data_IF_036255735870
#
_entry.id   IF_036255735870
#
_cell.length_a   1.000
_cell.length_b   1.000
_cell.length_c   1.000
_cell.angle_alpha   90.00
_cell.angle_beta   90.00
_cell.angle_gamma   90.00
#
_symmetry.space_group_name_H-M   'P 1'
#
loop_
_entity.id
_entity.type
_entity.pdbx_description
1 polymer ?
#
# COMPACT_ATOMS: atom_id res chain seq x y z
N UNK A 1 1.04 -16.11 -30.87
CA UNK A 1 0.99 -17.07 -30.45
C UNK A 1 2.06 -17.08 -28.95
N UNK A 2 2.65 -15.46 -28.91
CA UNK A 2 3.36 -15.17 -27.57
C UNK A 2 2.36 -14.45 -26.80
N UNK A 3 1.18 -14.17 -26.44
CA UNK A 3 0.92 -13.54 -25.33
C UNK A 3 0.19 -14.29 -24.22
N UNK A 4 0.61 -16.16 -24.52
CA UNK A 4 -0.04 -16.66 -23.35
C UNK A 4 0.94 -17.49 -22.84
N UNK A 5 2.09 -16.89 -22.92
CA UNK A 5 3.23 -17.19 -21.85
C UNK A 5 3.38 -16.62 -20.68
N UNK A 6 3.15 -14.89 -20.76
CA UNK A 6 3.26 -14.23 -19.73
C UNK A 6 2.60 -13.97 -18.84
N UNK A 7 1.19 -14.45 -18.63
CA UNK A 7 0.13 -14.47 -18.24
C UNK A 7 0.30 -15.43 -17.56
N UNK A 8 0.78 -16.73 -17.64
CA UNK A 8 0.78 -17.98 -16.66
C UNK A 8 2.10 -17.73 -15.93
N UNK A 9 3.00 -17.22 -16.01
CA UNK A 9 4.17 -16.87 -15.22
C UNK A 9 3.79 -15.70 -14.19
N UNK A 10 3.27 -14.65 -14.75
CA UNK A 10 2.59 -14.06 -13.42
C UNK A 10 1.67 -14.84 -12.69
N UNK A 11 0.61 -15.51 -12.82
CA UNK A 11 -0.29 -16.04 -12.05
C UNK A 11 0.76 -17.14 -11.16
N UNK A 12 1.76 -17.98 -11.37
CA UNK A 12 3.06 -18.78 -10.87
C UNK A 12 3.58 -17.95 -9.94
N UNK A 13 3.48 -16.40 -9.75
CA UNK A 13 4.42 -15.99 -8.70
C UNK A 13 3.36 -15.75 -7.48
N UNK A 14 2.28 -15.16 -7.80
CA UNK A 14 1.39 -14.98 -6.85
C UNK A 14 1.06 -16.34 -6.30
N UNK A 15 1.29 -17.30 -7.28
CA UNK A 15 0.59 -18.34 -6.32
C UNK A 15 2.04 -19.49 -5.89
N UNK A 16 3.06 -18.65 -5.70
CA UNK A 16 4.00 -19.07 -5.20
C UNK A 16 3.75 -19.91 -4.04
N UNK A 17 3.58 -21.18 -3.33
CA UNK A 17 3.03 -21.32 -2.40
C UNK A 17 3.66 -20.96 -0.98
N UNK A 18 3.03 -20.11 0.03
CA UNK A 18 3.60 -20.53 1.06
C UNK A 18 2.91 -21.54 1.78
N UNK A 19 2.62 -22.42 0.93
CA UNK A 19 1.72 -23.31 1.22
C UNK A 19 2.03 -24.48 2.47
N UNK A 20 2.16 -24.69 3.50
CA UNK A 20 1.60 -25.57 4.18
C UNK A 20 0.50 -24.80 5.67
N UNK A 21 -0.45 -25.61 5.68
CA UNK A 21 -1.31 -24.96 6.64
C UNK A 21 -0.68 -24.83 7.97
N UNK A 22 -0.86 -23.70 8.99
CA UNK A 22 -0.50 -22.39 9.77
C UNK A 22 0.68 -21.81 8.99
N UNK A 23 0.94 -20.31 9.71
CA UNK A 23 1.96 -19.67 9.25
C UNK A 23 2.97 -20.30 10.30
N UNK A 24 4.26 -20.13 9.58
CA UNK A 24 5.25 -21.07 10.08
C UNK A 24 5.51 -20.45 11.33
N UNK A 25 6.09 -21.47 12.26
CA UNK A 25 5.88 -21.17 13.73
C UNK A 25 6.30 -19.83 14.44
N UNK A 26 7.53 -19.08 13.95
CA UNK A 26 7.87 -17.98 14.08
C UNK A 26 6.74 -16.71 13.36
N UNK A 27 6.10 -16.67 12.46
CA UNK A 27 5.31 -15.73 12.06
C UNK A 27 4.27 -15.80 12.84
N UNK A 28 3.12 -17.16 13.34
CA UNK A 28 2.67 -17.69 13.67
C UNK A 28 2.66 -16.36 15.34
N UNK A 29 3.97 -16.97 16.07
CA UNK A 29 3.85 -16.49 17.30
C UNK A 29 4.59 -14.92 17.37
N UNK A 30 5.07 -14.63 15.90
CA UNK A 30 5.81 -13.09 16.52
C UNK A 30 4.31 -12.19 16.07
N UNK A 31 3.36 -12.71 15.21
CA UNK A 31 2.26 -11.73 15.27
C UNK A 31 1.54 -11.84 16.38
N UNK A 32 1.21 -12.73 16.83
CA UNK A 32 0.52 -13.05 18.47
C UNK A 32 1.04 -11.92 19.37
N UNK A 33 2.14 -11.78 19.20
CA UNK A 33 2.87 -11.07 20.19
C UNK A 33 3.07 -9.50 20.03
N UNK A 34 2.58 -8.91 18.57
CA UNK A 34 2.77 -7.60 18.40
C UNK A 34 0.89 -7.36 18.91
N UNK A 35 -0.05 -8.88 18.58
CA UNK A 35 -1.82 -8.46 18.51
C UNK A 35 -1.69 -7.97 19.71
N UNK A 36 -1.48 -8.85 21.04
CA UNK A 36 -1.75 -8.77 22.32
C UNK A 36 -0.99 -8.04 23.21
N UNK A 37 0.10 -7.31 22.09
CA UNK A 37 0.66 -6.08 22.69
C UNK A 37 -0.68 -4.81 23.00
N UNK A 38 -0.60 -4.40 24.01
CA UNK A 38 -1.60 -2.96 24.92
C UNK A 38 -0.89 -2.25 24.90
N UNK A 39 0.31 -1.84 24.86
CA UNK A 39 1.35 -0.90 25.03
C UNK A 39 0.59 0.52 23.78
N UNK A 40 0.73 1.41 23.68
CA UNK A 40 0.52 2.27 23.01
C UNK A 40 1.12 2.63 21.87
N UNK A 41 0.30 2.41 20.76
CA UNK A 41 1.21 2.30 19.62
C UNK A 41 1.92 3.51 18.77
N UNK A 42 1.53 4.92 19.52
CA UNK A 42 2.01 6.31 19.11
C UNK A 42 3.56 6.01 19.16
N UNK A 43 4.40 6.04 20.02
CA UNK A 43 5.71 5.68 20.34
C UNK A 43 6.32 4.57 19.69
N UNK A 44 5.00 3.13 20.24
CA UNK A 44 6.40 1.92 19.45
C UNK A 44 5.91 1.98 17.36
N UNK A 45 5.54 2.42 16.76
CA UNK A 45 5.49 2.28 15.66
C UNK A 45 6.67 3.33 15.00
N UNK A 46 7.27 2.29 14.13
CA UNK A 46 8.01 2.87 13.32
C UNK A 46 7.62 3.91 12.07
N UNK A 47 8.70 5.26 12.05
CA UNK A 47 7.93 6.41 10.83
C UNK A 47 9.14 6.30 9.63
N UNK A 48 8.66 6.45 9.19
CA UNK A 48 9.67 6.78 7.69
C UNK A 48 9.42 8.12 7.44
N UNK A 49 10.58 8.94 6.95
CA UNK A 49 10.74 10.00 6.87
C UNK A 49 11.21 10.01 4.89
N UNK A 50 10.65 10.40 4.29
CA UNK A 50 10.89 10.32 2.68
C UNK A 50 11.03 11.84 2.12
N UNK A 51 12.05 11.58 1.24
CA UNK A 51 12.29 12.42 0.15
C UNK A 51 11.16 12.88 -0.69
N UNK A 52 11.17 13.89 -0.41
CA UNK A 52 9.78 14.24 -1.08
C UNK A 52 10.06 15.06 -2.93
N UNK A 53 10.16 15.11 -3.44
CA UNK A 53 10.36 16.19 -5.19
C UNK A 53 9.89 17.50 -4.79
N UNK A 54 10.48 18.70 -5.21
CA UNK A 54 10.25 19.97 -5.02
C UNK A 54 8.81 20.19 -5.24
N UNK A 55 8.11 21.04 -4.33
CA UNK A 55 6.87 21.18 -5.02
C UNK A 55 6.31 21.96 -4.33
N UNK A 56 4.41 22.21 -4.38
CA UNK A 56 3.77 22.43 -3.30
C UNK A 56 3.99 21.53 -2.65
N UNK A 57 2.83 21.82 -1.37
CA UNK A 57 2.59 20.47 -0.73
C UNK A 57 1.62 19.84 -1.75
N UNK A 58 0.27 20.81 -2.27
CA UNK A 58 -0.61 20.34 -2.68
C UNK A 58 -0.01 19.12 -4.10
N UNK A 59 1.08 19.36 -4.45
CA UNK A 59 1.35 18.88 -5.72
C UNK A 59 1.61 17.47 -5.56
N UNK A 60 3.03 17.95 -4.38
CA UNK A 60 3.52 16.83 -3.75
C UNK A 60 2.71 15.83 -2.95
N UNK A 61 1.38 15.94 -2.23
CA UNK A 61 0.72 14.87 -2.23
C UNK A 61 -0.23 14.48 -3.01
N UNK A 62 -0.45 15.27 -4.05
CA UNK A 62 -1.72 14.52 -5.47
C UNK A 62 -0.34 13.88 -5.89
N UNK A 63 0.92 13.79 -6.31
CA UNK A 63 1.66 13.18 -6.98
C UNK A 63 2.12 11.50 -5.87
N UNK A 64 1.97 11.69 -4.76
CA UNK A 64 2.19 10.59 -3.88
C UNK A 64 1.05 9.65 -3.87
N UNK A 65 -0.43 9.83 -3.46
CA UNK A 65 -1.64 9.63 -4.28
C UNK A 65 -1.14 8.72 -5.06
N UNK A 66 -1.40 9.85 -5.92
CA UNK A 66 -1.57 8.92 -7.22
C UNK A 66 -0.50 7.55 -7.47
N UNK A 67 0.59 7.88 -7.06
CA UNK A 67 2.03 6.91 -6.97
C UNK A 67 1.63 5.29 -6.42
N UNK A 68 0.60 6.30 -4.78
CA UNK A 68 0.46 5.09 -4.20
C UNK A 68 -0.87 4.44 -5.11
N UNK A 69 -1.63 4.88 -5.76
CA UNK A 69 -2.55 4.32 -6.19
C UNK A 69 -2.17 3.26 -7.46
N UNK A 70 -0.89 3.77 -8.30
CA UNK A 70 -0.48 2.83 -9.15
C UNK A 70 0.14 1.54 -8.69
N UNK A 71 0.68 2.07 -7.77
CA UNK A 71 1.43 0.31 -6.61
C UNK A 71 0.42 -0.40 -6.64
N UNK A 72 -0.66 -0.41 -5.53
CA UNK A 72 -1.84 -0.65 -5.30
C UNK A 72 -2.25 -1.71 -6.64
N UNK A 73 -2.74 -1.11 -7.87
CA UNK A 73 -2.88 -1.57 -8.59
C UNK A 73 -1.78 -2.91 -9.40
N UNK A 74 -0.62 -2.29 -9.53
CA UNK A 74 0.34 -3.04 -10.12
C UNK A 74 0.66 -4.29 -9.44
N UNK A 75 0.37 -4.22 -7.81
CA UNK A 75 -0.04 -5.29 -6.54
C UNK A 75 -0.86 -6.00 -6.90
N UNK A 76 -2.03 -5.88 -6.98
CA UNK A 76 -3.37 -6.34 -7.53
C UNK A 76 -3.34 -6.88 -8.99
N UNK A 77 -2.60 -6.58 -9.70
CA UNK A 77 -2.48 -7.32 -10.78
C UNK A 77 -1.47 -8.57 -11.27
N UNK A 78 -0.37 -8.52 -10.64
CA UNK A 78 0.95 -9.48 -10.16
C UNK A 78 2.14 -8.71 -11.12
N UNK A 79 1.82 -7.18 -11.37
CA UNK A 79 3.34 -6.58 -12.54
C UNK A 79 4.06 -6.24 -11.45
N UNK A 80 4.09 -6.58 -10.24
CA UNK A 80 5.39 -6.25 -9.61
C UNK A 80 6.62 -7.15 -9.97
N UNK A 81 7.88 -6.53 -9.88
CA UNK A 81 8.95 -7.86 -9.75
C UNK A 81 9.33 -8.21 -8.73
N UNK A 82 9.02 -9.81 -8.63
CA UNK A 82 9.67 -10.23 -7.14
C UNK A 82 10.78 -9.56 -6.65
N UNK A 83 10.54 -9.45 -5.49
CA UNK A 83 11.40 -9.17 -4.35
C UNK A 83 12.84 -10.25 -3.82
N UNK A 84 13.84 -9.69 -4.02
CA UNK A 84 14.70 -10.42 -4.12
C UNK A 84 15.67 -9.83 -3.15
N UNK A 85 16.77 -10.97 -2.25
CA UNK A 85 17.42 -10.84 -1.88
C UNK A 85 18.92 -9.43 -1.16
N UNK A 86 18.91 -8.95 -2.63
CA UNK A 86 19.69 -7.99 -2.84
C UNK A 86 18.99 -6.95 -3.50
N UNK A 87 17.52 -6.58 -3.18
CA UNK A 87 16.98 -5.39 -3.44
C UNK A 87 16.04 -5.49 -4.71
N UNK A 88 15.49 -4.29 -4.76
CA UNK A 88 15.56 -4.33 -6.52
C UNK A 88 16.33 -3.93 -7.63
N UNK A 89 17.48 -4.86 -7.73
CA UNK A 89 17.94 -5.04 -8.78
C UNK A 89 17.97 -4.58 -9.92
N UNK A 90 17.13 -4.01 -10.24
CA UNK A 90 17.12 -3.61 -12.08
C UNK A 90 18.77 -3.27 -12.49
N UNK A 91 19.29 -4.53 -13.23
CA UNK A 91 19.80 -4.16 -14.56
C UNK A 91 19.31 -4.94 -15.82
N UNK A 92 18.53 -4.19 -16.64
CA UNK A 92 17.99 -4.83 -18.01
C UNK A 92 19.94 -5.53 -18.45
N UNK A 93 19.35 -7.09 -18.71
CA UNK A 93 19.69 -7.39 -19.49
C UNK A 93 19.90 -9.05 -18.89
N UNK A 94 18.92 -9.43 -20.55
CA UNK A 94 19.37 -10.78 -20.85
C UNK A 94 20.77 -11.47 -20.04
N UNK A 95 19.82 -12.63 -19.53
CA UNK A 95 21.46 -13.10 -18.76
C UNK A 95 21.03 -14.10 -17.98
N UNK A 96 20.50 -15.34 -18.34
CA UNK A 96 21.30 -16.91 -17.99
C UNK A 96 22.51 -16.78 -18.29
N UNK A 97 23.19 -16.22 -16.45
CA UNK A 97 24.25 -16.69 -16.64
C UNK A 97 24.38 -16.91 -15.27
N UNK A 98 24.95 -18.45 -15.03
CA UNK A 98 26.29 -18.96 -14.93
C UNK A 98 27.01 -19.12 -13.63
N UNK A 99 27.54 -20.20 -13.23
CA UNK A 99 27.67 -20.62 -12.01
C UNK A 99 28.26 -19.71 -11.13
N UNK A 100 28.76 -19.83 -9.60
CA UNK A 100 29.58 -19.73 -8.83
C UNK A 100 29.12 -18.13 -8.15
N UNK A 101 27.99 -18.80 -7.14
CA UNK A 101 27.37 -18.01 -5.77
C UNK A 101 27.18 -16.66 -5.50
N UNK A 102 25.91 -16.66 -4.49
CA UNK A 102 24.66 -17.24 -4.17
C UNK A 102 23.34 -16.37 -5.20
N UNK A 103 22.78 -17.71 -5.20
CA UNK A 103 21.32 -17.84 -5.87
C UNK A 103 20.85 -16.35 -5.12
N UNK A 104 20.76 -15.71 -5.69
CA UNK A 104 19.15 -14.48 -5.43
C UNK A 104 18.36 -15.33 -4.68
N UNK A 105 17.77 -15.00 -3.71
CA UNK A 105 16.54 -15.84 -2.56
C UNK A 105 15.54 -14.88 -2.84
N UNK A 106 14.38 -15.37 -3.89
CA UNK A 106 13.33 -14.45 -3.63
C UNK A 106 12.52 -14.62 -2.16
N UNK A 107 12.54 -13.03 -2.02
CA UNK A 107 11.41 -12.86 -1.05
C UNK A 107 10.22 -13.07 -0.74
N UNK A 108 9.54 -13.84 0.37
CA UNK A 108 8.24 -13.50 0.62
C UNK A 108 6.69 -12.10 0.36
N UNK A 109 6.39 -12.03 -0.55
CA UNK A 109 5.49 -10.59 -0.70
C UNK A 109 4.28 -11.00 0.20
N UNK A 110 4.12 -12.02 0.66
CA UNK A 110 2.84 -12.08 1.35
C UNK A 110 2.21 -10.80 2.46
N UNK A 111 3.43 -10.35 2.82
CA UNK A 111 3.10 -9.03 3.35
C UNK A 111 2.74 -7.99 2.83
N UNK A 112 2.88 -7.73 1.78
CA UNK A 112 2.26 -6.38 0.70
C UNK A 112 0.68 -6.51 1.27
N UNK A 113 -0.26 -7.41 0.57
CA UNK A 113 -1.46 -7.71 0.67
C UNK A 113 -2.05 -6.75 1.27
N UNK A 114 -1.47 -6.92 2.54
CA UNK A 114 -1.78 -5.95 4.03
C UNK A 114 -1.41 -4.28 4.07
N UNK A 115 -0.95 -3.92 2.80
CA UNK A 115 -0.34 -2.58 2.75
C UNK A 115 -1.98 -1.68 2.53
N UNK A 116 -3.19 -1.92 1.98
CA UNK A 116 -4.25 -1.61 0.79
C UNK A 116 -5.14 -2.02 2.03
N UNK A 117 -6.13 -1.29 2.23
CA UNK A 117 -7.99 -1.57 2.86
C UNK A 117 -7.80 -1.89 3.92
N UNK A 118 -6.46 -1.96 4.72
CA UNK A 118 -6.13 -2.94 6.08
C UNK A 118 -6.04 -1.78 7.00
N UNK A 119 -6.44 -2.21 8.21
CA UNK A 119 -7.08 -1.69 9.23
C UNK A 119 -6.43 -2.60 10.21
N UNK A 120 -5.95 -1.97 11.98
CA UNK A 120 -5.89 -2.77 12.72
C UNK A 120 -6.97 -2.23 13.76
N UNK A 121 -8.34 -2.98 14.35
CA UNK A 121 -9.33 -3.02 14.87
C UNK A 121 -8.83 -3.65 16.44
N UNK A 122 -9.06 -2.69 17.18
CA UNK A 122 -8.68 -3.00 19.10
C UNK A 122 -9.83 -3.59 19.34
N UNK A 123 -9.46 -4.67 19.76
CA UNK A 123 -10.46 -5.71 20.37
C UNK A 123 -10.20 -5.96 21.91
N UNK A 124 -10.73 -6.84 22.96
CA UNK A 124 -10.11 -7.04 24.54
C UNK A 124 -9.28 -7.59 24.92
N UNK A 125 -8.75 -8.73 23.88
CA UNK A 125 -8.00 -9.79 24.18
C UNK A 125 -6.71 -9.57 22.98
N UNK A 126 -7.27 -9.63 21.69
CA UNK A 126 -6.15 -9.51 20.89
C UNK A 126 -6.59 -8.98 19.49
N UNK A 127 -5.89 -7.73 19.37
CA UNK A 127 -6.52 -6.95 18.15
C UNK A 127 -6.35 -7.57 17.25
N UNK A 128 -7.69 -7.58 16.19
CA UNK A 128 -7.52 -8.17 14.75
C UNK A 128 -6.50 -6.82 13.78
N UNK A 129 -6.36 -7.89 12.54
CA UNK A 129 -6.02 -6.79 11.16
C UNK A 129 -7.25 -7.03 10.70
N UNK A 130 -8.25 -6.61 10.09
CA UNK A 130 -9.11 -6.64 9.08
C UNK A 130 -8.43 -5.97 7.29
N UNK A 131 -8.85 -6.66 6.62
CA UNK A 131 -8.73 -6.34 5.01
C UNK A 131 -9.83 -6.11 4.60
N UNK A 132 -10.55 -4.82 3.85
CA UNK A 132 -11.46 -4.47 2.76
C UNK A 132 -10.82 -4.81 1.71
N UNK A 133 -11.04 -5.45 0.83
CA UNK A 133 -11.25 -5.67 -0.33
C UNK A 133 -12.06 -4.71 -1.10
N UNK A 134 -11.39 -4.40 -2.77
CA UNK A 134 -12.60 -3.24 -3.45
C UNK A 134 -12.32 -2.19 -3.28
N UNK A 135 -11.78 -1.54 -1.79
CA UNK A 135 -11.70 -0.13 -1.36
C UNK A 135 -10.98 0.84 -2.62
N UNK A 136 -12.49 1.84 -2.80
CA UNK A 136 -11.84 2.93 -3.96
C UNK A 136 -11.65 4.29 -3.33
N UNK A 137 -11.60 4.50 -2.56
CA UNK A 137 -11.02 5.66 -1.53
C UNK A 137 -10.08 5.67 -0.82
N UNK A 138 -9.52 7.24 -0.72
CA UNK A 138 -8.49 7.22 0.33
C UNK A 138 -8.96 8.28 1.62
N UNK A 139 -8.86 7.97 2.49
CA UNK A 139 -8.65 9.12 4.10
C UNK A 139 -7.85 10.31 3.88
N UNK A 140 -8.21 11.69 4.41
CA UNK A 140 -7.22 13.00 4.87
C UNK A 140 -7.45 12.71 5.98
N UNK A 141 -6.70 13.22 6.76
CA UNK A 141 -6.42 13.52 7.75
C UNK A 141 -6.42 15.41 7.77
N UNK A 142 -7.26 15.94 8.37
CA UNK A 142 -6.61 17.55 8.19
C UNK A 142 -7.32 18.15 9.10
N UNK A 143 -6.67 19.34 9.87
CA UNK A 143 -7.09 19.80 10.89
C UNK A 143 -8.36 18.89 11.78
N UNK A 144 -7.72 17.88 12.14
CA UNK A 144 -8.79 17.12 13.01
C UNK A 144 -9.76 16.61 12.49
N UNK A 145 -9.95 16.63 11.15
CA UNK A 145 -11.42 16.60 10.50
C UNK A 145 -10.72 15.41 9.31
N UNK A 146 -11.98 13.96 9.39
CA UNK A 146 -11.26 13.07 8.57
C UNK A 146 -12.32 12.57 7.20
N UNK A 147 -11.54 12.94 5.88
CA UNK A 147 -12.39 12.86 5.02
C UNK A 147 -12.24 11.77 3.87
N UNK A 148 -13.11 11.58 3.52
CA UNK A 148 -13.25 10.42 2.35
C UNK A 148 -13.23 10.85 0.98
N UNK A 149 -12.41 10.61 0.30
CA UNK A 149 -12.16 10.56 -1.02
C UNK A 149 -12.01 9.88 -2.36
N UNK A 150 -13.02 9.68 -3.40
CA UNK A 150 -12.92 8.60 -4.40
C UNK A 150 -11.34 8.83 -5.12
N UNK A 151 -10.82 7.66 -5.22
CA UNK A 151 -8.81 7.63 -5.60
C UNK A 151 -9.79 7.25 -7.08
N UNK A 152 -10.58 6.09 -7.41
CA UNK A 152 -10.72 5.36 -8.75
C UNK A 152 -12.22 5.27 -8.72
N UNK A 153 -12.42 5.82 -10.21
CA UNK A 153 -13.94 5.95 -11.08
C UNK A 153 -14.36 4.08 -10.59
N UNK A 154 -15.83 4.55 -11.36
CA UNK A 154 -17.17 3.28 -11.41
C UNK A 154 -16.29 1.88 -12.34
N UNK A 155 -15.51 2.28 -13.02
CA UNK A 155 -14.72 1.08 -13.84
C UNK A 155 -13.69 0.88 -13.00
N UNK A 156 -13.24 1.71 -12.04
CA UNK A 156 -11.89 0.94 -11.37
C UNK A 156 -10.37 1.45 -11.36
N UNK A 157 -10.54 2.10 -12.94
CA UNK A 157 -9.40 3.41 -13.08
C UNK A 157 -9.19 4.41 -12.61
N UNK A 158 -7.96 4.67 -12.20
CA UNK A 158 -7.33 6.11 -11.24
C UNK A 158 -7.80 7.45 -11.59
N UNK A 159 -8.62 7.98 -10.86
CA UNK A 159 -8.81 9.50 -11.54
C UNK A 159 -7.74 10.21 -11.81
N UNK A 160 -7.80 11.13 -12.83
CA UNK A 160 -6.68 12.21 -13.19
C UNK A 160 -6.66 12.77 -11.68
N UNK A 161 -5.30 13.56 -11.86
CA UNK A 161 -4.44 13.62 -11.18
C UNK A 161 -5.11 15.47 -10.59
N UNK A 162 -5.85 15.95 -11.68
CA UNK A 162 -6.00 17.42 -11.83
C UNK A 162 -7.57 17.38 -10.60
N UNK A 163 -8.21 16.19 -10.88
CA UNK A 163 -9.67 16.04 -10.13
C UNK A 163 -9.23 15.75 -8.65
N UNK A 164 -8.18 14.85 -8.42
CA UNK A 164 -7.73 14.26 -7.37
C UNK A 164 -7.37 15.76 -6.55
N UNK A 165 -6.77 16.79 -7.22
CA UNK A 165 -6.01 18.13 -6.54
C UNK A 165 -7.26 18.89 -6.49
N UNK A 166 -8.07 18.94 -6.93
CA UNK A 166 -9.46 20.01 -6.60
C UNK A 166 -10.20 19.42 -5.51
N UNK A 167 -10.66 18.21 -5.25
CA UNK A 167 -10.99 17.73 -4.23
C UNK A 167 -10.35 18.21 -2.66
N UNK A 168 -8.80 18.15 -3.03
CA UNK A 168 -8.23 18.24 -1.37
C UNK A 168 -8.19 20.09 -1.47
N UNK A 169 -8.01 20.94 -3.05
CA UNK A 169 -8.18 22.11 -1.99
C UNK A 169 -10.04 22.92 -1.99
N UNK A 170 -10.67 21.95 -2.21
CA UNK A 170 -12.26 22.56 -1.46
C UNK A 170 -11.94 22.54 -0.05
N UNK A 171 -11.16 21.17 0.04
CA UNK A 171 -11.43 20.63 2.04
C UNK A 171 -10.33 22.20 2.69
N UNK A 172 -9.51 22.35 1.98
CA UNK A 172 -8.65 23.71 2.83
C UNK A 172 -9.32 24.86 2.13
N UNK A 173 -10.17 24.93 1.49
CA UNK A 173 -11.18 26.00 1.16
C UNK A 173 -12.60 26.03 2.21
N UNK A 174 -12.87 25.16 2.21
CA UNK A 174 -14.54 24.99 3.13
C UNK A 174 -13.95 25.26 4.62
N UNK A 175 -12.82 25.25 5.06
CA UNK A 175 -12.27 25.66 6.57
C UNK A 175 -12.03 27.15 6.19
N UNK A 176 -11.80 27.40 5.55
CA UNK A 176 -11.87 29.64 5.38
C UNK A 176 -13.33 29.83 5.80
N UNK A 177 -14.00 29.20 4.86
CA UNK A 177 -15.49 29.54 4.46
C UNK A 177 -16.25 28.89 6.19
N UNK A 178 -15.79 28.09 6.96
CA UNK A 178 -16.62 28.39 8.71
C UNK A 178 -16.15 28.64 9.21
N UNK A 179 -14.95 29.65 9.22
CA UNK A 179 -14.83 31.01 9.70
C UNK A 179 -15.73 31.99 10.20
N UNK A 180 -16.92 32.10 8.88
CA UNK A 180 -17.69 32.81 8.34
C UNK A 180 -19.33 31.66 8.89
N UNK A 181 -19.70 31.81 9.85
CA UNK A 181 -21.02 31.93 10.23
C UNK A 181 -21.20 31.03 11.36
N UNK A 182 -21.27 31.70 12.26
CA UNK A 182 -21.98 31.53 13.16
C UNK A 182 -23.51 32.21 13.59
N UNK A 183 -24.43 31.70 13.19
CA UNK A 183 -25.39 32.87 13.28
C UNK A 183 -26.57 31.71 13.94
N UNK A 184 -26.70 32.09 15.01
CA UNK A 184 -27.76 31.18 16.05
C UNK A 184 -28.80 30.33 15.39
#
# INVERSE_FOLDING_TARGET
MLMGITNLIVKSFHNLPCSGHTPPYPKAFWLDRFHKQRKSLLINNVGINMAITPGSQLVCATNLIVSFARFHRSLMAGLLTPANSHGLAHRHGTGFVSGIYPKSVLMCMSQLDRLFGTSRIPQESQDELQTKLGTRHFVVLHQGYIYICNLLDDSGYILPASTIMVRKRIFTNLHNLSHYTCTS
#
